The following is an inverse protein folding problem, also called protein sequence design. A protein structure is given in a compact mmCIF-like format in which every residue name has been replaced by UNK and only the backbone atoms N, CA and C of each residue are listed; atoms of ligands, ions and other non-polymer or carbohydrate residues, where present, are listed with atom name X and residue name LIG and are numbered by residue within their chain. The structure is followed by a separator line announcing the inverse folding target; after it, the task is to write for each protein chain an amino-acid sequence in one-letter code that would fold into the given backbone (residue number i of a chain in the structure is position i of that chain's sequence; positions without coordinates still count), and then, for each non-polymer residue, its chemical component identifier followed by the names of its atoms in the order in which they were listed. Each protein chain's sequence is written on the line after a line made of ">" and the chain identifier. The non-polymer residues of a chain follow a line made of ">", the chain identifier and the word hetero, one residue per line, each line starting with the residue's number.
data_IF_226807752443
#
_entry.id   IF_226807752443
#
_cell.length_a   1.000
_cell.length_b   1.000
_cell.length_c   1.000
_cell.angle_alpha   90.00
_cell.angle_beta   90.00
_cell.angle_gamma   90.00
#
_symmetry.space_group_name_H-M   'P 1'
#
loop_
_entity.id
_entity.type
_entity.pdbx_description
1 polymer ?
#
# COMPACT_ATOMS: atom_id res chain seq x y z
N UNK A 1 1.35 -11.38 -8.08
CA UNK A 1 2.31 -10.45 -8.03
C UNK A 1 1.73 -9.89 -6.33
N UNK A 2 2.82 -9.55 -5.56
CA UNK A 2 2.77 -8.75 -4.50
C UNK A 2 2.70 -7.32 -4.79
N UNK A 3 1.76 -6.64 -4.38
CA UNK A 3 2.06 -5.20 -4.37
C UNK A 3 2.73 -4.33 -3.33
N UNK A 4 4.02 -4.25 -3.62
CA UNK A 4 4.93 -3.29 -2.94
C UNK A 4 5.20 -1.95 -2.94
N UNK A 5 4.69 -1.01 -3.63
CA UNK A 5 4.23 0.09 -3.63
C UNK A 5 4.46 0.62 -2.54
N UNK A 6 4.73 1.80 -2.41
CA UNK A 6 5.53 2.91 -1.50
C UNK A 6 5.62 2.46 -0.14
N UNK A 7 7.26 1.88 -0.52
CA UNK A 7 7.85 1.11 0.58
C UNK A 7 7.31 0.18 0.98
N UNK A 8 6.62 -0.72 0.66
CA UNK A 8 5.66 -2.24 0.65
C UNK A 8 4.44 -1.80 1.99
N UNK A 9 3.86 -0.73 1.68
CA UNK A 9 2.86 0.12 2.12
C UNK A 9 3.21 0.95 3.40
N UNK A 10 3.87 1.33 3.56
CA UNK A 10 5.16 1.54 5.16
C UNK A 10 6.00 0.28 5.84
N UNK A 11 5.47 -0.65 5.54
CA UNK A 11 5.99 -1.70 6.42
C UNK A 11 7.75 -1.80 6.15
N UNK A 12 8.07 -1.64 5.42
CA UNK A 12 9.35 -1.51 4.94
C UNK A 12 9.83 -2.48 3.66
N UNK A 13 10.13 -1.60 2.47
CA UNK A 13 10.31 -2.94 1.01
C UNK A 13 11.92 -3.75 1.63
N UNK A 14 12.55 -3.62 1.69
CA UNK A 14 13.77 -4.28 2.11
C UNK A 14 13.41 -5.25 3.27
N UNK A 15 12.45 -4.98 4.22
CA UNK A 15 12.12 -6.42 5.31
C UNK A 15 10.91 -7.13 4.51
N UNK A 16 9.95 -6.58 3.96
CA UNK A 16 8.88 -7.01 3.20
C UNK A 16 8.89 -8.25 1.83
N UNK A 17 10.03 -7.55 1.57
CA UNK A 17 10.16 -8.01 -0.40
C UNK A 17 11.05 -9.33 0.06
N UNK A 18 11.67 -9.76 0.61
CA UNK A 18 12.52 -11.04 1.55
C UNK A 18 11.50 -12.16 1.31
N UNK A 19 10.94 -12.00 2.18
CA UNK A 19 10.11 -13.24 3.10
C UNK A 19 8.78 -13.45 1.98
N UNK A 20 8.17 -12.03 1.45
CA UNK A 20 7.13 -12.53 0.13
C UNK A 20 7.78 -13.39 -1.11
N UNK A 21 9.32 -12.93 -1.45
CA UNK A 21 10.32 -14.09 -2.10
C UNK A 21 9.95 -15.54 -1.77
N UNK A 22 10.52 -15.51 -0.33
CA UNK A 22 10.40 -16.84 0.17
C UNK A 22 9.16 -17.54 0.18
N UNK A 23 7.93 -16.69 0.56
CA UNK A 23 6.58 -17.27 0.45
C UNK A 23 6.43 -17.80 -1.26
N UNK A 24 6.99 -17.15 -2.61
CA UNK A 24 6.79 -18.13 -3.62
C UNK A 24 6.16 -16.50 -4.54
N UNK A 25 6.20 -15.80 -3.90
CA UNK A 25 5.63 -14.81 -5.22
C UNK A 25 6.08 -14.73 -6.36
N UNK A 26 5.40 -14.62 -7.63
CA UNK A 26 6.01 -14.58 -9.13
C UNK A 26 6.29 -13.82 -9.07
N UNK A 27 6.20 -12.21 -8.71
CA UNK A 27 6.46 -11.33 -9.23
C UNK A 27 5.64 -9.91 -8.04
N UNK A 28 6.70 -8.61 -8.30
CA UNK A 28 6.37 -7.68 -7.06
C UNK A 28 5.53 -6.86 -8.08
N UNK A 29 4.86 -5.77 -7.54
CA UNK A 29 4.27 -4.60 -8.01
C UNK A 29 3.81 -3.50 -7.55
N UNK A 30 5.10 -2.60 -8.10
CA UNK A 30 5.53 -1.44 -8.13
C UNK A 30 4.78 -0.05 -8.21
N UNK A 31 4.90 1.26 -8.10
CA UNK A 31 4.45 2.09 -8.82
C UNK A 31 5.48 2.76 -9.64
N UNK A 32 6.63 2.63 -9.97
CA UNK A 32 7.82 3.76 -10.11
C UNK A 32 8.87 2.56 -10.69
N UNK A 33 9.81 3.02 -11.22
CA UNK A 33 11.39 2.56 -11.74
C UNK A 33 11.82 2.63 -10.39
N UNK A 34 12.27 3.77 -9.46
CA UNK A 34 12.75 3.98 -8.51
C UNK A 34 12.66 2.61 -7.56
N UNK A 35 11.39 2.02 -7.41
CA UNK A 35 10.85 1.52 -7.05
C UNK A 35 11.26 -0.14 -6.98
N UNK A 36 11.22 -0.29 -8.84
CA UNK A 36 11.53 -1.52 -8.77
C UNK A 36 13.06 -1.71 -9.42
N UNK A 37 14.32 -0.64 -8.84
CA UNK A 37 15.43 -0.75 -9.29
C UNK A 37 15.86 -1.56 -7.61
N UNK A 38 15.20 -0.65 -6.68
CA UNK A 38 15.08 -0.55 -5.51
C UNK A 38 14.68 -2.47 -5.02
N UNK A 39 14.25 -3.28 -5.63
CA UNK A 39 13.55 -4.37 -5.71
C UNK A 39 15.06 -5.02 -6.60
N UNK A 40 15.53 -4.64 -7.82
CA UNK A 40 16.37 -5.48 -8.42
C UNK A 40 17.89 -5.25 -7.61
N UNK A 41 17.80 -4.56 -6.77
CA UNK A 41 18.99 -4.65 -5.79
C UNK A 41 19.31 -5.37 -4.79
N UNK A 42 17.71 -5.50 -4.60
CA UNK A 42 17.46 -7.14 -3.48
C UNK A 42 17.84 -8.61 -3.96
N UNK A 43 18.59 -8.84 -5.47
CA UNK A 43 18.51 -9.76 -6.04
C UNK A 43 17.58 -10.92 -5.74
N UNK A 44 16.16 -10.71 -5.68
CA UNK A 44 15.24 -11.52 -5.27
C UNK A 44 14.77 -12.45 -6.25
N UNK A 45 14.79 -12.65 -7.81
CA UNK A 45 15.06 -13.64 -8.74
C UNK A 45 13.35 -12.87 -9.02
N UNK A 46 11.92 -12.91 -8.65
CA UNK A 46 10.85 -12.28 -9.50
C UNK A 46 10.73 -10.91 -9.87
N UNK A 47 10.23 -10.79 -11.20
CA UNK A 47 10.35 -9.64 -11.71
C UNK A 47 9.65 -8.51 -10.88
N UNK A 48 9.99 -7.23 -11.26
CA UNK A 48 9.06 -6.37 -10.69
C UNK A 48 8.16 -5.63 -11.94
N UNK A 49 6.59 -5.23 -11.76
CA UNK A 49 5.54 -5.03 -12.26
C UNK A 49 5.36 -3.18 -12.08
N UNK A 50 5.88 -2.36 -13.18
CA UNK A 50 5.55 -1.01 -13.38
C UNK A 50 4.02 -0.54 -13.30
N UNK A 51 3.31 -0.53 -12.15
CA UNK A 51 1.68 -0.45 -12.43
C UNK A 51 1.05 0.80 -13.23
N UNK A 52 2.24 1.58 -13.10
CA UNK A 52 1.52 2.87 -13.62
C UNK A 52 2.15 3.61 -15.15
N UNK A 53 3.26 2.07 -15.86
CA UNK A 53 3.83 2.26 -16.92
C UNK A 53 5.03 3.10 -16.80
N UNK A 54 6.10 3.43 -17.88
CA UNK A 54 7.04 4.01 -17.37
C UNK A 54 6.65 5.60 -17.78
N UNK A 55 7.29 6.49 -16.91
CA UNK A 55 7.25 7.66 -17.03
C UNK A 55 8.14 8.32 -18.01
N UNK A 56 9.66 8.20 -18.58
CA UNK A 56 10.46 8.64 -19.55
C UNK A 56 10.29 7.35 -20.19
N UNK A 57 10.58 7.67 -21.60
CA UNK A 57 11.06 6.63 -22.90
C UNK A 57 11.98 6.00 -22.57
N UNK A 58 13.44 5.95 -21.72
CA UNK A 58 14.35 5.94 -21.20
C UNK A 58 14.76 4.51 -20.59
N UNK A 59 13.47 4.27 -19.42
CA UNK A 59 12.72 3.64 -18.72
C UNK A 59 12.75 2.07 -19.60
N UNK A 60 12.17 2.35 -20.56
CA UNK A 60 11.72 0.94 -22.09
C UNK A 60 13.09 0.00 -21.67
N UNK A 61 14.10 0.72 -22.19
CA UNK A 61 15.85 -0.07 -22.08
C UNK A 61 16.20 -0.69 -20.93
N UNK A 62 15.83 -0.55 -19.97
CA UNK A 62 16.31 0.07 -18.48
C UNK A 62 15.28 -1.70 -17.53
N UNK A 63 13.70 -1.06 -18.35
CA UNK A 63 12.93 -2.27 -17.97
C UNK A 63 13.48 -3.80 -18.69
N UNK A 64 13.63 -3.96 -19.83
CA UNK A 64 14.22 -4.94 -20.13
C UNK A 64 15.49 -5.40 -20.10
N UNK A 65 16.52 -4.55 -19.76
CA UNK A 65 17.62 -5.59 -19.29
C UNK A 65 17.97 -5.92 -17.82
N UNK A 66 16.50 -5.14 -17.05
CA UNK A 66 16.37 -5.84 -15.78
C UNK A 66 15.43 -7.17 -15.55
N UNK A 67 14.70 -7.41 -17.13
CA UNK A 67 13.74 -8.17 -16.80
C UNK A 67 12.52 -8.04 -16.13
N UNK A 68 12.29 -6.45 -15.75
CA UNK A 68 10.84 -5.59 -15.81
C UNK A 68 10.08 -5.65 -16.61
N UNK A 69 8.80 -6.15 -15.95
CA UNK A 69 7.01 -5.88 -16.52
C UNK A 69 6.98 -4.30 -16.83
N UNK A 70 6.37 -3.57 -17.69
CA UNK A 70 5.73 -2.62 -18.11
C UNK A 70 4.19 -2.83 -18.15
N UNK A 71 3.21 -1.92 -17.65
CA UNK A 71 2.04 -1.36 -17.62
C UNK A 71 1.92 -0.54 -18.54
N UNK A 72 1.49 -0.73 -20.02
CA UNK A 72 1.04 0.16 -21.04
C UNK A 72 -0.07 0.58 -21.04
N UNK A 73 -0.80 2.00 -20.80
CA UNK A 73 -1.49 2.64 -20.71
C UNK A 73 -2.06 3.55 -21.70
N UNK A 74 -1.05 4.44 -22.33
CA UNK A 74 -1.77 5.54 -23.42
C UNK A 74 -0.59 5.60 -24.48
N UNK A 75 -1.05 6.45 -25.94
CA UNK A 75 -0.45 6.58 -26.55
C UNK A 75 1.12 6.94 -26.50
N UNK A 76 1.44 7.80 -26.07
CA UNK A 76 3.11 7.53 -25.96
C UNK A 76 3.84 7.09 -25.83
N UNK A 77 3.27 5.75 -24.33
CA UNK A 77 4.12 4.69 -24.25
C UNK A 77 4.29 4.07 -25.44
N UNK A 78 3.42 3.76 -26.53
CA UNK A 78 3.40 3.47 -27.56
C UNK A 78 4.35 3.86 -28.69
N UNK A 79 4.58 5.37 -28.54
CA UNK A 79 5.40 5.72 -29.43
C UNK A 79 7.00 5.29 -29.44
N UNK A 80 7.29 5.45 -27.66
CA UNK A 80 8.39 5.30 -27.01
C UNK A 80 9.08 3.31 -27.21
N UNK A 81 7.74 2.21 -27.04
CA UNK A 81 8.08 1.42 -27.27
C UNK A 81 8.73 1.24 -29.24
N UNK A 82 7.99 1.94 -29.87
CA UNK A 82 8.48 1.54 -31.54
C UNK A 82 9.62 2.42 -31.83
N UNK A 83 9.80 3.77 -31.14
CA UNK A 83 11.04 4.55 -30.73
C UNK A 83 12.44 3.83 -30.37
N UNK A 84 12.29 3.29 -29.12
CA UNK A 84 13.18 2.94 -28.34
C UNK A 84 13.97 1.76 -28.75
N UNK A 85 15.33 1.02 -28.64
CA UNK A 85 15.86 -0.18 -28.80
C UNK A 85 16.35 -0.72 -27.83
N UNK A 86 15.73 -2.49 -27.86
CA UNK A 86 16.48 -3.46 -26.79
C UNK A 86 16.90 -4.30 -27.11
N UNK A 87 17.63 -5.00 -26.27
CA UNK A 87 18.40 -6.40 -27.02
C UNK A 87 17.37 -7.97 -26.47
N UNK A 88 16.70 -7.50 -24.90
CA UNK A 88 16.45 -8.51 -24.34
C UNK A 88 14.82 -8.33 -24.24
N UNK A 89 13.81 -9.50 -24.65
CA UNK A 89 12.61 -9.81 -24.74
C UNK A 89 12.12 -8.68 -23.32
N UNK A 90 11.38 -7.78 -23.79
CA UNK A 90 10.78 -6.59 -22.77
C UNK A 90 9.27 -7.08 -22.53
N UNK A 91 8.25 -7.66 -21.35
CA UNK A 91 7.59 -8.23 -21.02
C UNK A 91 6.19 -6.90 -20.90
N UNK A 92 5.23 -6.64 -21.42
CA UNK A 92 4.23 -5.84 -20.98
C UNK A 92 2.83 -6.67 -20.90
N UNK A 93 1.93 -5.25 -19.76
CA UNK A 93 0.76 -5.56 -19.99
C UNK A 93 -0.29 -4.74 -20.85
N UNK A 94 -1.10 -4.87 -21.56
CA UNK A 94 -1.95 -3.86 -21.93
C UNK A 94 -3.39 -3.27 -20.74
N UNK A 95 -2.62 -1.78 -20.29
CA UNK A 95 -4.22 -1.74 -19.45
C UNK A 95 -5.69 -1.26 -19.84
N UNK A 96 -6.45 -1.88 -19.76
CA UNK A 96 -7.84 -1.43 -20.50
C UNK A 96 -8.33 -0.30 -19.24
N UNK A 97 -9.18 1.01 -19.41
CA UNK A 97 -9.82 1.39 -18.73
C UNK A 97 -11.49 0.62 -18.74
N UNK A 98 -11.68 -0.39 -17.80
CA UNK A 98 -12.96 -0.75 -17.53
C UNK A 98 -14.31 -0.13 -16.48
N UNK A 99 -13.62 0.80 -16.50
CA UNK A 99 -14.40 1.32 -15.36
C UNK A 99 -13.67 2.50 -14.65
N UNK A 100 -12.88 2.53 -13.98
CA UNK A 100 -12.02 3.21 -13.31
C UNK A 100 -11.47 4.61 -13.70
N UNK A 101 -11.75 5.01 -14.92
CA UNK A 101 -11.07 5.99 -15.66
C UNK A 101 -10.02 6.96 -14.79
N UNK A 102 -9.26 5.90 -14.70
CA UNK A 102 -7.75 6.84 -14.16
C UNK A 102 -7.06 6.23 -15.00
N UNK A 103 -6.48 5.00 -15.70
CA UNK A 103 -5.24 4.77 -16.25
C UNK A 103 -5.34 3.55 -17.37
N UNK A 104 -5.63 3.48 -18.35
CA UNK A 104 -5.78 2.47 -19.75
C UNK A 104 -6.24 3.37 -20.84
N UNK A 105 -6.70 2.16 -21.45
CA UNK A 105 -7.17 2.58 -23.27
C UNK A 105 -8.49 2.36 -22.81
N UNK A 106 -9.42 2.98 -23.61
CA UNK A 106 -10.39 2.84 -24.27
C UNK A 106 -10.71 1.07 -24.25
N UNK A 107 -11.51 0.48 -24.24
CA UNK A 107 -12.13 -0.88 -25.12
C UNK A 107 -11.72 -0.90 -26.25
N UNK A 108 -12.48 0.08 -26.86
CA UNK A 108 -12.89 0.64 -28.49
C UNK A 108 -11.70 1.01 -29.26
N UNK A 109 -10.42 0.99 -28.66
CA UNK A 109 -8.56 1.75 -28.74
C UNK A 109 -7.91 0.79 -29.11
N UNK A 110 -8.39 -0.50 -28.43
CA UNK A 110 -7.60 -1.67 -28.34
C UNK A 110 -6.88 -2.14 -30.25
N UNK A 111 -7.84 -1.97 -30.82
CA UNK A 111 -7.18 -2.34 -32.53
C UNK A 111 -6.21 -1.21 -32.57
N UNK A 112 -6.09 -0.02 -33.10
CA UNK A 112 -4.75 0.84 -33.04
C UNK A 112 -3.80 0.56 -31.93
N UNK A 113 -4.03 -0.23 -30.80
CA UNK A 113 -2.99 -0.54 -29.88
C UNK A 113 -2.48 -1.48 -30.69
N UNK A 114 -3.10 -2.59 -30.92
CA UNK A 114 -2.28 -3.69 -31.28
C UNK A 114 -1.74 -3.69 -32.75
N UNK A 115 -2.34 -2.80 -33.42
CA UNK A 115 -1.68 -2.19 -34.61
C UNK A 115 -0.55 -1.60 -34.02
N UNK A 116 -0.21 -0.50 -33.58
CA UNK A 116 0.97 -0.11 -33.14
C UNK A 116 1.73 -0.91 -32.51
N UNK A 117 1.41 -2.00 -31.62
CA UNK A 117 1.93 -3.29 -30.81
C UNK A 117 3.17 -3.43 -32.22
N UNK A 118 2.36 -3.78 -32.80
CA UNK A 118 2.61 -4.55 -34.20
C UNK A 118 4.14 -4.36 -35.39
N UNK A 119 4.18 -3.09 -34.99
CA UNK A 119 5.47 -2.16 -35.91
C UNK A 119 6.24 -1.85 -34.58
N UNK A 120 6.70 -2.23 -33.72
CA UNK A 120 7.71 -2.54 -32.82
C UNK A 120 8.54 -3.61 -32.86
N UNK A 121 9.85 -2.96 -33.18
CA UNK A 121 11.14 -3.62 -33.88
C UNK A 121 11.62 -4.38 -33.15
N UNK A 122 12.07 -3.99 -31.32
CA UNK A 122 12.48 -4.81 -30.64
C UNK A 122 11.90 -5.96 -29.72
N UNK A 123 12.88 -6.86 -29.56
CA UNK A 123 11.88 -8.06 -28.58
C UNK A 123 10.65 -7.87 -27.45
N UNK A 124 9.50 -8.28 -27.54
CA UNK A 124 8.53 -7.70 -27.00
C UNK A 124 7.46 -8.78 -26.59
N UNK A 125 7.14 -9.38 -25.56
CA UNK A 125 5.90 -10.13 -25.11
C UNK A 125 4.54 -9.69 -24.69
N UNK A 126 3.51 -9.74 -25.22
CA UNK A 126 2.23 -9.42 -24.35
C UNK A 126 1.51 -10.17 -23.77
N UNK A 127 1.91 -9.89 -22.19
CA UNK A 127 1.55 -11.23 -21.40
C UNK A 127 -0.19 -11.40 -21.35
N UNK A 128 -0.54 -10.28 -21.69
CA UNK A 128 -2.06 -9.92 -21.24
C UNK A 128 -2.41 -9.01 -21.22
N UNK A 129 -4.26 -8.81 -20.88
CA UNK A 129 -4.49 -7.45 -20.49
C UNK A 129 -5.00 -7.36 -19.14
N UNK A 130 -4.92 -5.70 -18.57
CA UNK A 130 -5.01 -5.73 -17.07
C UNK A 130 -6.17 -5.05 -16.92
N UNK A 131 -6.76 -4.49 -15.69
CA UNK A 131 -7.56 -3.76 -15.23
C UNK A 131 -7.33 -3.80 -13.95
N UNK A 132 -8.49 -2.52 -13.37
CA UNK A 132 -8.47 -2.63 -11.82
C UNK A 132 -10.27 -1.99 -11.71
N UNK A 133 -10.46 -3.06 -10.53
CA UNK A 133 -11.64 -2.98 -10.05
C UNK A 133 -11.75 -1.31 -9.20
N UNK A 134 -12.63 -0.73 -9.13
CA UNK A 134 -13.02 0.96 -8.48
C UNK A 134 -13.77 0.70 -7.26
N UNK A 135 -14.64 -0.13 -7.13
CA UNK A 135 -15.55 -0.70 -6.23
C UNK A 135 -15.54 -1.74 -5.10
N UNK A 136 -14.38 -2.93 -5.30
CA UNK A 136 -14.24 -3.95 -5.28
C UNK A 136 -14.01 -4.13 -3.41
N UNK A 137 -13.77 -2.69 -2.67
CA UNK A 137 -14.06 -2.87 -1.40
C UNK A 137 -15.78 -2.48 -0.86
N UNK A 138 -16.70 -2.31 -2.15
CA UNK A 138 -18.37 -2.84 -1.63
C UNK A 138 -18.76 -4.00 -2.77
N UNK A 139 -18.23 -5.19 -2.25
CA UNK A 139 -18.62 -6.17 -2.79
C UNK A 139 -20.05 -6.41 -3.76
N UNK A 140 -21.00 -5.85 -3.25
CA UNK A 140 -22.35 -6.17 -3.89
C UNK A 140 -22.73 -4.96 -4.66
N UNK A 141 -21.33 -3.91 -4.88
CA UNK A 141 -21.93 -2.83 -5.97
C UNK A 141 -22.06 -3.09 -7.39
N UNK A 142 -22.65 -2.70 -8.03
CA UNK A 142 -23.36 -3.61 -9.57
C UNK A 142 -22.39 -2.58 -10.35
N UNK A 143 -21.31 -1.67 -10.13
CA UNK A 143 -20.19 -1.36 -10.98
C UNK A 143 -19.64 -2.46 -11.19
N UNK A 144 -18.74 -3.01 -9.93
CA UNK A 144 -18.10 -4.18 -9.74
C UNK A 144 -18.34 -5.54 -11.60
N UNK A 145 -19.47 -6.24 -11.37
CA UNK A 145 -19.99 -6.71 -12.22
C UNK A 145 -19.97 -6.12 -13.71
N UNK A 146 -20.33 -4.64 -13.84
CA UNK A 146 -20.26 -3.91 -15.86
C UNK A 146 -18.76 -3.85 -15.87
N UNK A 147 -17.97 -4.43 -14.54
CA UNK A 147 -16.46 -3.65 -14.97
C UNK A 147 -15.55 -5.36 -15.13
N UNK A 148 -16.26 -6.27 -14.35
CA UNK A 148 -16.03 -7.14 -14.56
C UNK A 148 -16.59 -8.13 -15.65
N UNK A 149 -17.66 -8.01 -16.56
CA UNK A 149 -18.47 -8.39 -17.43
C UNK A 149 -17.57 -7.82 -18.86
N UNK A 150 -17.15 -6.23 -18.64
CA UNK A 150 -16.71 -5.21 -19.72
C UNK A 150 -15.29 -6.03 -19.77
N UNK A 151 -14.66 -6.37 -18.80
CA UNK A 151 -13.07 -6.73 -18.88
C UNK A 151 -13.00 -8.39 -20.00
N UNK A 152 -13.66 -8.82 -19.50
CA UNK A 152 -14.06 -10.33 -19.98
C UNK A 152 -14.54 -10.34 -21.29
N UNK A 153 -15.30 -9.13 -21.75
CA UNK A 153 -15.68 -9.18 -23.33
C UNK A 153 -14.26 -8.64 -24.05
N UNK A 154 -13.81 -7.86 -23.66
CA UNK A 154 -12.37 -7.25 -24.21
C UNK A 154 -11.25 -8.76 -24.27
N UNK A 155 -11.36 -9.21 -23.07
CA UNK A 155 -10.43 -10.57 -23.17
C UNK A 155 -10.89 -11.45 -24.57
N UNK A 156 -12.31 -11.67 -24.70
CA UNK A 156 -13.01 -12.53 -25.70
C UNK A 156 -12.46 -12.01 -27.04
N UNK A 157 -12.33 -10.73 -27.28
CA UNK A 157 -12.22 -9.73 -28.26
C UNK A 157 -10.73 -9.79 -28.67
N UNK A 158 -9.73 -10.00 -27.58
CA UNK A 158 -8.22 -9.60 -27.85
C UNK A 158 -7.40 -10.80 -27.23
N UNK A 159 -7.89 -11.18 -26.55
CA UNK A 159 -7.42 -12.10 -25.76
C UNK A 159 -6.08 -13.08 -26.38
N UNK A 160 -6.63 -13.66 -27.56
CA UNK A 160 -5.39 -14.14 -28.34
C UNK A 160 -4.46 -13.78 -28.94
N UNK A 161 -4.20 -12.51 -28.71
CA UNK A 161 -3.29 -11.34 -29.29
C UNK A 161 -2.06 -11.41 -28.67
N UNK A 162 -2.27 -11.96 -27.33
CA UNK A 162 -1.77 -11.92 -26.09
C UNK A 162 -0.88 -13.63 -25.17
N UNK A 163 -0.42 -13.47 -24.81
CA UNK A 163 -0.06 -14.86 -23.91
C UNK A 163 -1.14 -15.52 -22.62
N UNK A 164 -2.50 -14.93 -22.86
CA UNK A 164 -3.34 -15.03 -21.75
C UNK A 164 -3.27 -14.40 -20.41
N UNK A 165 -1.92 -14.50 -20.24
CA UNK A 165 -2.31 -13.87 -18.82
C UNK A 165 -2.60 -12.56 -18.30
N UNK A 166 -4.14 -12.30 -18.28
CA UNK A 166 -4.70 -11.49 -17.65
C UNK A 166 -4.85 -11.23 -16.12
N UNK A 167 -4.87 -9.59 -15.77
CA UNK A 167 -4.86 -9.30 -14.37
C UNK A 167 -5.99 -8.07 -14.11
N UNK A 168 -6.96 -8.49 -13.08
CA UNK A 168 -7.89 -7.81 -12.64
C UNK A 168 -8.15 -7.32 -10.83
N UNK A 169 -7.68 -8.63 -10.80
CA UNK A 169 -8.12 -8.52 -9.14
C UNK A 169 -7.29 -8.29 -8.10
N UNK A 170 -7.63 -6.77 -7.45
CA UNK A 170 -6.81 -6.48 -6.39
C UNK A 170 -7.31 -7.00 -5.27
N UNK A 171 -6.78 -6.64 -3.43
CA UNK A 171 -7.14 -7.42 -2.77
C UNK A 171 -8.63 -7.39 -2.20
N UNK A 172 -9.59 -6.77 -2.65
CA UNK A 172 -11.13 -6.56 -2.06
C UNK A 172 -11.51 -7.52 -3.18
N UNK A 173 -11.22 -7.63 -4.28
CA UNK A 173 -11.68 -8.42 -5.33
C UNK A 173 -11.33 -10.10 -5.50
N UNK A 174 -9.98 -9.81 -4.97
CA UNK A 174 -9.25 -11.48 -4.22
C UNK A 174 -10.37 -12.33 -3.21
N UNK A 175 -10.40 -11.23 -2.19
CA UNK A 175 -11.57 -11.82 -1.18
C UNK A 175 -12.87 -12.20 -1.46
N UNK A 176 -13.65 -11.17 -2.20
CA UNK A 176 -14.92 -11.33 -2.38
C UNK A 176 -15.50 -11.31 -3.41
N UNK A 177 -14.87 -11.72 -4.64
CA UNK A 177 -15.44 -11.37 -5.99
C UNK A 177 -14.68 -12.38 -6.77
N UNK A 178 -14.69 -13.51 -6.85
CA UNK A 178 -14.45 -14.79 -7.33
C UNK A 178 -13.93 -15.05 -8.73
N UNK A 179 -15.26 -13.95 -9.89
CA UNK A 179 -15.49 -13.82 -10.93
C UNK A 179 -14.28 -12.65 -11.35
N UNK A 180 -13.71 -12.00 -10.59
CA UNK A 180 -12.43 -11.36 -10.83
C UNK A 180 -10.88 -12.20 -10.78
N UNK A 181 -10.73 -13.15 -10.39
CA UNK A 181 -9.81 -13.62 -10.43
C UNK A 181 -9.15 -14.32 -11.38
N UNK A 182 -8.19 -13.58 -11.98
CA UNK A 182 -7.28 -14.32 -13.44
C UNK A 182 -5.84 -14.66 -13.15
N UNK A 183 -5.41 -15.41 -13.49
CA UNK A 183 -4.02 -16.13 -13.39
C UNK A 183 -3.13 -14.87 -12.74
N UNK A 184 -3.37 -13.68 -12.80
CA UNK A 184 -2.41 -13.31 -12.27
C UNK A 184 -3.16 -12.39 -11.22
N UNK A 185 -3.29 -12.38 -9.92
CA UNK A 185 -3.72 -11.52 -8.97
C UNK A 185 -2.93 -10.74 -8.02
N UNK A 186 -3.01 -9.34 -7.91
CA UNK A 186 -2.21 -8.37 -6.97
C UNK A 186 -3.10 -7.64 -6.11
N UNK A 187 -2.71 -8.99 -4.82
CA UNK A 187 -2.59 -8.79 -3.70
C UNK A 187 -2.04 -7.55 -2.92
N UNK A 188 -2.39 -6.43 -2.23
CA UNK A 188 -1.90 -5.36 -1.42
C UNK A 188 -1.91 -5.40 0.04
N UNK A 189 -2.92 -4.95 0.37
CA UNK A 189 -2.92 -4.21 1.62
C UNK A 189 -3.59 -5.57 2.47
N UNK A 190 -4.17 -6.67 2.16
CA UNK A 190 -4.62 -8.27 2.49
C UNK A 190 -3.21 -8.65 2.87
N UNK A 191 -2.14 -8.58 1.94
CA UNK A 191 -1.04 -9.43 2.48
C UNK A 191 -0.35 -8.26 3.40
N UNK A 192 -0.77 -7.54 4.05
CA UNK A 192 -0.08 -6.52 5.14
C UNK A 192 -1.16 -6.99 6.28
N UNK A 193 -2.20 -7.92 6.63
CA UNK A 193 -3.02 -8.19 7.36
C UNK A 193 -4.00 -7.46 7.59
N UNK A 194 -4.41 -6.51 6.37
CA UNK A 194 -5.49 -5.30 6.65
C UNK A 194 -6.46 -5.35 5.85
N UNK A 195 -7.63 -5.52 6.30
CA UNK A 195 -9.35 -5.66 5.71
C UNK A 195 -9.37 -3.96 4.39
N UNK A 196 -9.65 -4.76 3.24
CA UNK A 196 -10.08 -3.67 2.46
C UNK A 196 -11.42 -3.48 2.43
N UNK A 197 -11.71 -3.97 3.02
CA UNK A 197 -13.28 -3.59 3.72
C UNK A 197 -14.19 -2.97 4.27
N UNK A 198 -14.65 -1.92 4.12
CA UNK A 198 -15.57 -0.63 5.79
C UNK A 198 -15.75 -1.38 6.68
N UNK A 199 -15.30 -1.11 7.76
CA UNK A 199 -15.95 -1.73 8.98
C UNK A 199 -15.74 -3.06 9.40
N UNK A 200 -14.71 -3.81 8.59
CA UNK A 200 -14.05 -5.11 9.15
C UNK A 200 -12.50 -4.66 8.92
N UNK A 201 -12.24 -5.65 10.31
CA UNK A 201 -10.37 -5.53 9.97
C UNK A 201 -9.72 -6.92 9.43
N UNK A 202 -8.79 -6.85 9.28
CA UNK A 202 -8.26 -8.01 8.62
C UNK A 202 -8.37 -9.49 9.46
N UNK A 203 -8.16 -8.97 10.57
CA UNK A 203 -9.07 -10.53 12.02
C UNK A 203 -10.12 -11.25 10.98
N UNK A 204 -11.28 -9.79 10.69
CA UNK A 204 -12.23 -10.69 10.75
C UNK A 204 -12.40 -11.64 9.37
N UNK A 205 -11.32 -11.47 8.67
CA UNK A 205 -11.08 -11.80 7.17
C UNK A 205 -10.15 -12.68 6.98
N UNK A 206 -9.49 -13.35 8.54
CA UNK A 206 -8.56 -14.32 9.25
C UNK A 206 -7.32 -14.20 8.77
N UNK A 207 -7.09 -12.63 7.99
CA UNK A 207 -5.84 -12.02 7.79
C UNK A 207 -5.11 -12.05 9.22
N UNK A 208 -3.91 -12.10 9.20
CA UNK A 208 -2.64 -11.54 10.27
C UNK A 208 -2.29 -10.80 9.99
N UNK A 209 -2.31 -9.59 10.69
CA UNK A 209 -1.76 -7.58 10.82
C UNK A 209 -0.33 -8.12 10.81
N UNK A 210 0.30 -7.15 10.52
CA UNK A 210 1.89 -7.35 10.43
C UNK A 210 2.36 -6.28 10.69
N UNK A 211 2.18 -5.12 11.10
CA UNK A 211 2.48 -3.75 11.70
C UNK A 211 2.56 -3.56 13.13
N UNK A 212 3.35 -3.38 14.01
CA UNK A 212 3.36 -2.73 14.96
C UNK A 212 4.17 -1.14 15.52
N UNK A 213 3.60 -0.60 15.33
CA UNK A 213 4.30 0.65 15.85
C UNK A 213 4.42 1.12 17.22
N UNK A 214 5.58 1.07 17.74
CA UNK A 214 5.98 1.48 19.39
C UNK A 214 6.94 2.48 19.15
N UNK A 215 7.08 3.61 20.01
CA UNK A 215 7.75 4.47 20.82
C UNK A 215 7.95 4.06 21.85
N UNK A 216 9.44 5.09 22.86
CA UNK A 216 9.68 4.72 23.94
C UNK A 216 8.83 5.96 25.02
N UNK A 217 8.79 5.95 25.80
CA UNK A 217 8.78 7.25 27.01
C UNK A 217 9.99 7.87 27.27
N UNK A 218 10.22 8.90 27.03
CA UNK A 218 11.48 9.65 26.92
C UNK A 218 11.89 10.34 28.39
N UNK A 219 10.28 11.39 28.66
CA UNK A 219 10.30 12.01 29.89
C UNK A 219 8.75 11.47 30.64
N UNK A 220 9.18 11.67 32.07
CA UNK A 220 7.74 11.36 32.95
C UNK A 220 7.42 12.78 33.55
N UNK A 221 6.31 13.10 33.41
CA UNK A 221 5.38 14.38 34.40
C UNK A 221 4.58 14.14 35.34
N UNK A 222 4.41 15.17 36.24
CA UNK A 222 2.95 15.27 37.24
C UNK A 222 2.74 16.52 36.98
N UNK A 223 1.50 16.39 36.84
CA UNK A 223 0.53 17.56 36.55
C UNK A 223 -0.11 17.98 37.43
N UNK A 224 -0.68 19.30 38.16
CA UNK A 224 -1.13 20.00 39.32
C UNK A 224 -2.93 19.70 38.07
N UNK A 225 -3.94 19.59 39.15
CA UNK A 225 -5.04 19.61 38.79
C UNK A 225 -5.20 21.52 38.43
N UNK A 226 -5.96 21.43 36.63
CA UNK A 226 -5.47 22.64 36.51
C UNK A 226 -4.57 23.43 35.58
N UNK A 227 -2.98 22.48 35.28
CA UNK A 227 -2.40 22.63 34.84
C UNK A 227 -2.62 22.38 33.19
N UNK A 228 -2.07 23.10 32.19
CA UNK A 228 -1.93 22.83 31.03
C UNK A 228 -1.18 22.09 29.89
N UNK A 229 -1.51 21.43 29.10
CA UNK A 229 -0.29 20.88 28.23
C UNK A 229 -0.17 20.90 26.82
N UNK A 230 1.12 20.93 25.98
CA UNK A 230 1.40 21.53 24.79
C UNK A 230 0.84 22.65 24.06
N UNK A 231 0.90 22.24 22.81
CA UNK A 231 0.41 23.54 21.81
C UNK A 231 -0.91 23.95 21.85
N UNK A 232 -0.94 25.38 22.06
CA UNK A 232 -2.20 26.42 22.22
C UNK A 232 -3.24 25.73 23.66
N UNK A 233 -2.76 24.65 24.58
CA UNK A 233 -2.97 24.40 25.85
C UNK A 233 -4.55 23.88 25.45
N UNK A 234 -4.23 22.60 24.63
CA UNK A 234 -5.44 22.05 23.81
C UNK A 234 -6.02 20.63 25.45
N UNK A 235 -5.11 20.48 26.31
CA UNK A 235 -5.80 19.71 27.20
C UNK A 235 -4.87 20.55 28.63
N UNK A 236 -6.02 20.38 29.55
CA UNK A 236 -6.37 21.01 31.13
C UNK A 236 -6.09 19.79 31.83
N UNK A 237 -4.64 19.15 32.82
CA UNK A 237 -5.81 17.98 33.81
C UNK A 237 -6.64 18.57 34.67
N UNK A 238 -7.83 17.50 34.64
CA UNK A 238 -8.43 17.29 35.70
C UNK A 238 -8.48 17.37 36.99
N UNK A 239 -7.63 16.28 37.50
CA UNK A 239 -6.75 15.98 38.69
C UNK A 239 -6.04 15.95 38.56
N UNK A 240 -4.71 15.71 39.58
CA UNK A 240 -3.38 15.00 39.44
C UNK A 240 -2.96 13.87 39.14
N UNK A 241 -2.16 14.03 37.87
CA UNK A 241 -1.90 12.89 36.50
C UNK A 241 -0.43 12.95 36.59
N UNK A 242 -0.53 11.61 36.34
CA UNK A 242 0.90 11.51 35.61
C UNK A 242 1.00 11.14 34.36
N UNK A 243 2.10 11.58 33.35
CA UNK A 243 2.04 12.06 32.12
C UNK A 243 3.67 11.29 31.48
N UNK A 244 3.40 10.62 30.55
CA UNK A 244 4.32 10.45 29.72
C UNK A 244 4.23 11.10 28.17
N UNK A 245 5.91 11.43 28.30
CA UNK A 245 6.17 12.16 27.03
C UNK A 245 6.97 10.90 25.89
N UNK A 246 6.04 10.69 24.52
CA UNK A 246 6.71 9.31 23.94
C UNK A 246 7.52 10.24 22.53
N UNK A 247 8.61 9.50 22.25
CA UNK A 247 9.51 10.18 20.80
C UNK A 247 9.13 9.48 19.82
N UNK A 248 7.63 9.94 19.72
CA UNK A 248 6.72 10.23 18.18
C UNK A 248 6.42 11.04 18.18
N UNK A 249 6.25 11.99 17.13
CA UNK A 249 5.25 12.63 16.31
C UNK A 249 4.50 12.85 14.94
N UNK A 250 4.10 13.64 14.62
CA UNK A 250 3.52 13.86 13.04
C UNK A 250 4.97 13.91 11.87
N UNK A 251 5.90 14.41 12.29
CA UNK A 251 7.10 14.22 11.85
C UNK A 251 7.79 12.89 11.63
N UNK A 252 7.16 11.96 12.17
CA UNK A 252 7.15 10.28 11.79
C UNK A 252 6.03 9.85 11.25
N UNK A 253 4.78 10.45 11.01
CA UNK A 253 3.94 9.71 10.18
C UNK A 253 2.49 9.67 10.97
N UNK A 254 2.77 10.08 12.39
CA UNK A 254 1.80 10.06 13.36
C UNK A 254 0.86 11.02 12.75
N UNK A 255 -0.52 10.78 13.11
CA UNK A 255 -1.97 11.31 12.27
C UNK A 255 -1.89 12.46 13.28
N UNK A 256 -1.80 14.02 13.54
CA UNK A 256 -1.72 14.55 14.31
C UNK A 256 -3.02 14.86 14.81
N UNK A 257 -4.26 14.54 13.69
CA UNK A 257 -5.64 15.23 13.77
C UNK A 257 -6.10 13.37 14.58
N UNK A 258 -5.65 12.42 15.44
CA UNK A 258 -5.76 11.45 16.24
C UNK A 258 -5.85 12.07 17.63
N UNK A 259 -4.96 12.96 17.50
CA UNK A 259 -5.11 14.28 19.00
C UNK A 259 -5.41 13.70 20.05
N UNK A 260 -6.36 14.05 20.74
CA UNK A 260 -6.28 14.02 22.25
C UNK A 260 -6.88 12.24 22.46
N UNK A 261 -7.20 11.91 23.14
CA UNK A 261 -8.00 10.42 23.36
C UNK A 261 -7.48 9.46 22.70
N UNK A 262 -7.08 9.03 21.27
CA UNK A 262 -6.20 8.42 20.42
C UNK A 262 -5.81 7.20 21.30
N UNK A 263 -6.41 5.73 21.30
CA UNK A 263 -5.96 4.67 22.11
C UNK A 263 -4.36 4.34 21.78
N UNK A 264 -3.88 4.01 23.22
CA UNK A 264 -2.50 3.74 22.91
C UNK A 264 -2.31 2.61 24.27
N UNK A 265 -1.53 1.59 23.63
CA UNK A 265 -0.90 0.64 25.09
C UNK A 265 0.33 0.21 25.67
N UNK A 266 0.65 0.34 26.69
CA UNK A 266 1.49 0.26 27.74
C UNK A 266 1.72 -1.00 28.19
N UNK A 267 2.14 -1.82 27.77
CA UNK A 267 2.26 -3.54 28.02
C UNK A 267 1.24 -4.01 27.60
N UNK A 268 0.37 -4.74 28.19
CA UNK A 268 -1.07 -4.82 28.32
C UNK A 268 -2.05 -4.24 28.46
N UNK A 269 -1.67 -2.72 29.32
CA UNK A 269 -2.53 -1.85 29.61
C UNK A 269 -2.97 -0.43 28.30
N UNK A 270 -4.15 -0.73 28.22
CA UNK A 270 -4.77 0.54 27.70
C UNK A 270 -4.75 1.83 28.02
N UNK A 271 -4.12 3.03 27.52
CA UNK A 271 -4.12 4.22 27.69
C UNK A 271 -4.39 4.87 26.40
N UNK A 272 -4.25 6.45 26.54
CA UNK A 272 -5.09 7.52 25.58
C UNK A 272 -3.73 8.55 25.43
N UNK A 273 -3.80 8.98 24.01
CA UNK A 273 -2.86 10.47 24.20
C UNK A 273 -3.50 11.76 24.85
N UNK A 274 -2.50 12.73 24.81
CA UNK A 274 -3.50 13.84 25.91
C UNK A 274 -2.97 14.86 25.32
N UNK A 275 -3.51 15.85 24.51
CA UNK A 275 -3.76 17.45 23.85
C UNK A 275 -3.10 17.31 22.68
N UNK A 276 -2.40 17.81 21.65
CA UNK A 276 -1.96 18.29 20.61
C UNK A 276 -0.63 17.42 20.60
N UNK A 277 -0.87 16.26 19.34
CA UNK A 277 0.51 15.78 19.07
C UNK A 277 1.29 17.03 18.00
N UNK A 278 2.95 17.27 19.22
CA UNK A 278 3.94 17.47 18.12
C UNK A 278 4.78 17.51 17.25
N UNK A 279 5.63 17.91 16.62
CA UNK A 279 6.55 17.17 15.38
C UNK A 279 7.34 15.96 15.82
N UNK A 280 7.46 15.75 16.67
CA UNK A 280 8.61 14.65 17.58
C UNK A 280 7.95 14.27 18.45
N UNK A 281 7.29 14.57 19.33
CA UNK A 281 6.35 14.27 20.41
C UNK A 281 4.87 14.17 20.77
N UNK A 282 4.72 13.38 21.74
CA UNK A 282 3.34 13.25 22.15
C UNK A 282 3.26 12.87 23.17
N UNK A 283 1.78 13.29 23.92
CA UNK A 283 1.56 12.84 25.49
C UNK A 283 0.80 11.45 25.90
N UNK A 284 1.00 10.78 26.39
CA UNK A 284 0.30 9.72 26.91
C UNK A 284 -0.10 9.71 28.29
N UNK A 285 -1.33 9.66 28.72
CA UNK A 285 -1.84 9.31 29.86
C UNK A 285 -1.34 8.33 30.85
N UNK A 286 -0.22 8.08 31.89
CA UNK A 286 0.27 7.16 32.86
C UNK A 286 -0.92 7.31 34.31
N UNK A 287 -1.97 7.82 34.34
CA UNK A 287 -2.70 7.60 36.00
C UNK A 287 -2.59 6.30 36.12
N UNK A 288 -3.19 5.68 35.42
CA UNK A 288 -3.41 4.06 36.03
C UNK A 288 -2.24 2.85 35.40
N UNK A 289 -1.08 3.60 35.16
CA UNK A 289 -0.05 3.05 34.65
C UNK A 289 1.60 2.90 35.62
N UNK A 290 2.42 2.20 35.55
CA UNK A 290 3.27 2.21 36.57
C UNK A 290 4.52 2.42 35.49
N UNK A 291 4.63 2.25 33.97
CA UNK A 291 5.68 2.52 33.50
C UNK A 291 6.11 4.00 33.76
N UNK A 292 7.75 3.73 33.13
CA UNK A 292 8.62 4.67 33.27
C UNK A 292 9.65 5.30 31.87
N UNK A 293 10.61 5.64 32.39
CA UNK A 293 11.08 6.40 31.23
C UNK A 293 12.32 4.74 30.66
N UNK A 294 12.02 4.84 29.03
CA UNK A 294 12.30 3.71 28.38
C UNK A 294 11.32 2.56 28.15
N UNK A 295 10.35 2.39 28.87
CA UNK A 295 8.98 2.02 28.15
C UNK A 295 8.78 2.08 26.97
N UNK A 296 7.91 1.01 26.26
CA UNK A 296 7.20 1.03 25.22
C UNK A 296 5.94 1.47 25.57
N UNK A 297 5.48 2.09 24.41
CA UNK A 297 4.11 2.38 23.94
C UNK A 297 3.85 2.31 23.00
N UNK A 298 2.94 1.17 22.61
CA UNK A 298 2.06 0.41 20.85
C UNK A 298 1.63 1.72 21.09
N UNK A 299 1.18 2.28 19.79
CA UNK A 299 0.54 3.39 18.73
C UNK A 299 -0.29 3.33 17.83
N UNK A 300 -0.43 1.45 17.20
CA UNK A 300 -0.85 1.07 16.51
C UNK A 300 -0.74 0.31 16.24
N UNK A 301 -1.48 -0.78 15.76
CA UNK A 301 -1.42 -2.56 14.49
C UNK A 301 -1.12 -3.63 15.88
N UNK A 302 -0.59 -4.72 15.91
CA UNK A 302 -0.20 -5.96 16.85
C UNK A 302 -0.24 -5.13 17.85
N UNK A 303 -0.93 -5.72 19.00
CA UNK A 303 -0.87 -5.40 20.11
C UNK A 303 -1.44 -4.15 20.73
N UNK A 304 -2.02 -2.84 20.34
CA UNK A 304 -2.78 -1.79 20.17
C UNK A 304 -4.02 -1.73 19.44
N UNK A 305 -4.64 -0.66 19.02
CA UNK A 305 -5.95 -0.67 17.85
C UNK A 305 -5.71 -1.25 16.65
N UNK A 306 -6.22 -1.46 15.92
CA UNK A 306 -5.82 -2.31 14.12
C UNK A 306 -5.92 -0.74 13.72
N UNK A 307 -5.17 -0.36 12.44
CA UNK A 307 -4.81 0.45 11.80
C UNK A 307 -6.42 0.93 11.04
N UNK A 308 -7.30 0.32 10.70
CA UNK A 308 -8.71 0.25 10.17
C UNK A 308 -9.42 1.18 11.05
N UNK A 309 -9.58 1.08 12.26
CA UNK A 309 -9.90 1.49 13.74
C UNK A 309 -9.71 2.54 13.71
N UNK A 310 -8.18 3.29 13.76
CA UNK A 310 -8.02 4.32 13.88
C UNK A 310 -8.05 5.13 12.50
N UNK A 311 -8.20 4.61 11.34
CA UNK A 311 -8.42 4.81 9.85
C UNK A 311 -9.99 6.02 10.38
N UNK A 312 -11.07 4.79 10.70
CA UNK A 312 -12.11 5.48 11.00
C UNK A 312 -12.36 6.18 11.75
N UNK A 313 -11.79 6.51 12.63
CA UNK A 313 -11.69 7.33 13.54
C UNK A 313 -11.29 8.86 12.56
N UNK A 314 -10.90 8.69 12.05
CA UNK A 314 -9.74 9.85 11.20
C UNK A 314 -10.66 10.00 10.05
N UNK A 315 -11.25 9.64 9.63
CA UNK A 315 -12.51 9.59 8.31
C UNK A 315 -11.36 9.52 7.24
N UNK A 316 -10.80 8.25 7.31
CA UNK A 316 -9.91 8.00 6.31
C UNK A 316 -9.64 6.36 6.05
N UNK A 317 -8.69 5.80 5.33
CA UNK A 317 -8.19 4.37 5.06
C UNK A 317 -7.12 3.89 5.69
N UNK A 318 -7.05 2.78 6.02
CA UNK A 318 -5.62 2.30 6.77
C UNK A 318 -4.72 2.35 5.69
N UNK A 319 -4.75 2.21 4.43
CA UNK A 319 -3.70 2.79 3.47
C UNK A 319 -3.07 4.11 3.74
N UNK A 320 -3.45 4.64 4.01
CA UNK A 320 -3.04 6.10 4.52
C UNK A 320 -2.03 6.55 5.38
N UNK A 321 -2.79 5.63 6.99
CA UNK A 321 -1.86 5.38 8.23
C UNK A 321 -0.45 4.52 7.69
N UNK A 322 -0.63 3.62 6.62
CA UNK A 322 0.74 2.88 6.94
C UNK A 322 1.95 3.63 5.66
N UNK A 323 1.50 4.09 4.84
CA UNK A 323 1.92 4.86 3.96
C UNK A 323 2.89 6.17 4.77
N UNK A 324 2.14 6.61 5.09
CA UNK A 324 2.47 8.31 6.24
C UNK A 324 3.89 7.66 7.38
N UNK A 325 3.78 6.76 7.08
CA UNK A 325 5.22 6.13 8.30
C UNK A 325 6.23 6.86 7.53
N UNK A 326 7.08 7.94 7.92
CA UNK A 326 8.37 8.52 7.29
C UNK A 326 9.28 7.73 7.32
N UNK A 327 10.58 8.02 6.45
CA UNK A 327 11.72 6.90 6.35
C UNK A 327 12.88 7.10 7.68
N UNK A 328 12.30 7.90 8.29
CA UNK A 328 12.88 8.14 9.62
C UNK A 328 12.83 7.22 10.39
N UNK A 329 11.70 6.12 10.66
CA UNK A 329 11.14 5.31 11.30
C UNK A 329 11.70 4.03 10.86
N UNK A 330 12.75 3.64 12.06
CA UNK A 330 13.87 2.26 11.00
C UNK A 330 12.01 0.87 11.37
N UNK A 331 12.57 0.44 10.46
CA UNK A 331 11.64 -1.52 10.16
C UNK A 331 12.23 -2.36 10.77
N UNK A 332 11.86 -3.12 11.54
CA UNK A 332 12.31 -4.09 12.36
C UNK A 332 11.50 -5.19 11.97
N UNK A 333 12.26 -6.21 11.28
CA UNK A 333 11.48 -7.56 11.52
C UNK A 333 11.61 -8.38 12.98
N UNK A 334 10.25 -8.84 13.34
CA UNK A 334 9.74 -8.94 14.33
C UNK A 334 10.04 -10.76 14.37
N UNK A 335 10.45 -11.83 14.72
CA UNK A 335 9.99 -13.12 14.89
C UNK A 335 9.69 -13.52 15.43
#
# INVERSE_FOLDING_TARGET
>A
MAAVKANAYGHGLAVCAPELARAGVEGFAVASMEEAEQLYDLALGPPACLLAGPFAPEEIPLAAARGHILVVHRAAQLAWLQTQRWDRPLSIWIKVDSGMHRLGFAPRALGPVFEALSAVHSPLRILGLMSHLARSDTPDDPHNVRQIREFRAVIGQWGERTLGEHSLANSGAILALGEARFPWMRPGLMLYGLSPFPGQTGRDLGLRPALSWQAQIIATRRLAPGEWLGYGAAYQAPHEQRVGVVACGYGDGFDRHLGQGAPVWIGSQRSQTLGRVSMDLLFVDLQDSDAQEGDWVILMGVGAEPLESLAERLGTIPYELGTRIQARVPRVLVP
#
